data_IF_857003421001
#
_entry.id   IF_857003421001
#
_cell.length_a   1.000
_cell.length_b   1.000
_cell.length_c   1.000
_cell.angle_alpha   90.00
_cell.angle_beta   90.00
_cell.angle_gamma   90.00
#
_symmetry.space_group_name_H-M   'P 1'
#
loop_
_entity.id
_entity.type
_entity.pdbx_description
1 polymer ?
#
# COMPACT_ATOMS: atom_id res chain seq x y z
N UNK A 1 17.05 5.14 -26.79
CA UNK A 1 15.49 4.83 -26.01
C UNK A 1 15.79 3.93 -26.07
N UNK A 2 16.40 2.67 -25.11
CA UNK A 2 17.03 1.58 -24.83
C UNK A 2 15.14 0.76 -24.25
N UNK A 3 14.68 0.07 -25.22
CA UNK A 3 13.53 -0.91 -24.33
C UNK A 3 13.80 -2.11 -24.00
N UNK A 4 13.70 -1.74 -22.54
CA UNK A 4 13.72 -3.02 -21.37
C UNK A 4 12.63 -4.07 -21.66
N UNK A 5 12.97 -5.07 -22.19
CA UNK A 5 11.61 -6.29 -22.23
C UNK A 5 12.02 -6.83 -20.55
N UNK A 6 11.04 -6.50 -19.80
CA UNK A 6 11.06 -7.27 -19.12
C UNK A 6 9.43 -8.66 -18.79
N UNK A 7 10.62 -9.65 -18.94
CA UNK A 7 9.67 -10.87 -18.53
C UNK A 7 9.32 -10.95 -17.53
N UNK A 8 7.80 -11.32 -17.18
CA UNK A 8 6.77 -11.36 -15.56
C UNK A 8 6.61 -12.76 -15.59
N UNK A 9 7.13 -13.37 -14.31
CA UNK A 9 6.26 -14.38 -13.93
C UNK A 9 5.36 -13.78 -12.94
N UNK A 10 3.93 -14.28 -13.37
CA UNK A 10 2.74 -13.86 -12.42
C UNK A 10 2.99 -15.13 -11.71
N UNK A 11 2.91 -14.67 -9.84
CA UNK A 11 2.76 -15.32 -8.95
C UNK A 11 1.42 -15.54 -9.08
N UNK A 12 0.75 -17.18 -9.50
CA UNK A 12 -0.68 -17.39 -9.60
C UNK A 12 -1.02 -17.33 -7.37
N UNK A 13 -1.49 -16.31 -6.91
CA UNK A 13 -2.33 -16.89 -5.68
C UNK A 13 -4.24 -16.86 -6.17
N UNK A 14 -4.44 -18.01 -6.68
CA UNK A 14 -5.84 -18.68 -6.71
C UNK A 14 -5.63 -19.92 -7.74
N UNK A 15 -5.09 -21.23 -7.27
CA UNK A 15 -6.17 -22.29 -7.99
C UNK A 15 -7.04 -22.64 -7.64
N UNK A 16 -8.07 -22.14 -8.03
CA UNK A 16 -9.45 -22.71 -7.92
C UNK A 16 -9.86 -22.81 -9.05
N UNK A 17 -10.72 -24.51 -9.64
CA UNK A 17 -10.55 -24.40 -11.01
C UNK A 17 -11.51 -24.13 -12.03
N UNK A 18 -11.47 -23.13 -13.12
CA UNK A 18 -11.89 -22.44 -14.16
C UNK A 18 -11.75 -21.34 -14.48
N UNK A 19 -10.38 -20.71 -14.46
CA UNK A 19 -9.66 -19.37 -14.65
C UNK A 19 -9.00 -19.45 -16.36
N UNK A 20 -10.36 -19.20 -17.37
CA UNK A 20 -9.87 -19.27 -18.48
C UNK A 20 -8.38 -18.21 -18.95
N UNK A 21 -7.01 -18.20 -18.90
CA UNK A 21 -6.31 -17.29 -19.33
C UNK A 21 -6.30 -16.28 -20.50
N UNK A 22 -7.09 -15.47 -20.36
CA UNK A 22 -7.18 -14.13 -21.19
C UNK A 22 -5.81 -13.63 -21.58
N UNK A 23 -5.54 -13.27 -22.88
CA UNK A 23 -4.47 -13.29 -23.72
C UNK A 23 -4.03 -11.52 -22.65
N UNK A 24 -3.21 -11.24 -21.79
CA UNK A 24 -2.98 -10.20 -21.11
C UNK A 24 -2.56 -9.41 -22.20
N UNK A 25 -3.44 -8.41 -22.76
CA UNK A 25 -3.23 -6.94 -23.34
C UNK A 25 -1.89 -6.24 -22.85
N UNK A 26 -0.92 -6.34 -23.02
CA UNK A 26 0.35 -4.97 -22.66
C UNK A 26 -0.10 -3.73 -22.08
N UNK A 27 -0.75 -3.89 -21.25
CA UNK A 27 -1.30 -2.23 -20.85
C UNK A 27 -0.01 -1.92 -20.81
N UNK A 28 0.46 -0.34 -21.21
CA UNK A 28 1.54 0.20 -21.20
C UNK A 28 1.73 0.86 -19.67
N UNK A 29 2.87 0.08 -19.25
CA UNK A 29 3.00 0.48 -17.79
C UNK A 29 3.35 1.95 -17.60
N UNK A 30 2.19 2.98 -17.04
CA UNK A 30 2.69 4.14 -16.68
C UNK A 30 3.84 4.37 -15.60
N UNK A 31 5.16 4.50 -15.54
CA UNK A 31 6.08 4.24 -15.01
C UNK A 31 5.70 5.58 -13.98
N UNK A 32 5.52 5.27 -12.70
CA UNK A 32 5.21 6.49 -11.91
C UNK A 32 5.59 8.09 -12.03
N UNK A 33 4.96 9.27 -12.06
CA UNK A 33 5.21 10.47 -12.43
C UNK A 33 6.15 11.13 -11.39
N UNK A 34 6.96 11.80 -11.59
CA UNK A 34 7.72 12.92 -10.30
C UNK A 34 7.01 12.78 -9.08
N UNK A 35 7.29 12.49 -7.93
CA UNK A 35 6.85 13.01 -6.65
C UNK A 35 6.60 14.20 -6.49
N UNK A 36 5.13 13.97 -5.81
CA UNK A 36 5.22 15.41 -5.56
C UNK A 36 4.69 16.35 -4.05
N UNK A 37 4.67 17.14 -3.95
CA UNK A 37 4.41 17.44 -2.66
C UNK A 37 2.50 18.00 -2.25
N UNK A 38 1.76 17.51 -1.21
CA UNK A 38 0.30 17.42 -1.27
C UNK A 38 -0.02 17.58 0.18
N UNK A 39 -1.42 17.99 0.54
CA UNK A 39 -2.13 17.41 1.60
C UNK A 39 -3.05 16.18 1.41
N UNK A 40 -2.68 15.29 2.29
CA UNK A 40 -3.49 13.79 2.60
C UNK A 40 -3.99 13.55 3.76
N UNK A 41 -5.10 12.99 4.00
CA UNK A 41 -6.06 12.65 5.16
C UNK A 41 -7.24 12.87 4.50
N UNK A 42 -8.04 13.40 5.86
CA UNK A 42 -9.19 13.99 6.06
C UNK A 42 -10.14 12.42 5.88
N UNK A 43 -9.74 11.37 5.95
CA UNK A 43 -10.78 9.88 5.92
C UNK A 43 -10.51 9.03 6.75
N UNK A 44 -11.84 8.00 7.36
CA UNK A 44 -11.98 6.86 8.51
C UNK A 44 -11.59 5.79 7.95
N UNK A 45 -10.91 5.19 8.72
CA UNK A 45 -10.72 3.57 8.57
C UNK A 45 -10.98 2.68 9.18
N UNK A 46 -10.97 1.55 9.24
CA UNK A 46 -11.36 0.86 10.33
C UNK A 46 -9.80 -0.28 9.86
N UNK A 47 -9.14 -0.79 10.81
CA UNK A 47 -7.84 -1.45 11.04
C UNK A 47 -7.77 -2.86 12.13
N UNK A 48 -6.34 -3.47 11.89
CA UNK A 48 -5.80 -4.05 13.14
C UNK A 48 -4.13 -3.97 13.05
N UNK A 49 -3.37 -3.60 14.22
CA UNK A 49 -2.21 -3.51 14.53
C UNK A 49 -1.53 -4.91 14.10
N UNK A 50 -0.39 -5.19 13.69
CA UNK A 50 0.11 -6.20 14.27
C UNK A 50 1.96 -6.02 13.41
N UNK A 51 2.31 -6.28 14.86
CA UNK A 51 3.84 -6.57 14.79
C UNK A 51 4.13 -8.44 14.38
N UNK A 52 5.30 -8.67 13.88
CA UNK A 52 5.79 -9.68 13.17
C UNK A 52 7.33 -9.50 12.27
N UNK A 53 7.92 -10.38 11.86
CA UNK A 53 8.55 -10.54 11.25
C UNK A 53 7.83 -10.00 9.10
N UNK A 54 8.78 -9.25 8.93
CA UNK A 54 8.55 -8.65 7.79
C UNK A 54 8.53 -9.97 6.61
N UNK A 55 9.13 -10.80 6.86
CA UNK A 55 8.81 -12.44 5.48
C UNK A 55 7.42 -13.00 6.07
N UNK A 56 6.88 -12.66 6.98
CA UNK A 56 5.22 -13.27 7.59
C UNK A 56 4.44 -12.02 7.63
N UNK A 57 4.84 -11.03 7.06
CA UNK A 57 3.54 -9.66 6.84
C UNK A 57 2.03 -10.69 6.20
N UNK A 58 2.43 -11.16 4.97
CA UNK A 58 1.36 -11.84 3.88
C UNK A 58 0.23 -12.30 5.34
N UNK A 59 0.79 -13.12 6.32
CA UNK A 59 0.03 -13.89 7.22
C UNK A 59 -1.20 -12.95 7.81
N UNK A 60 -0.35 -11.64 8.15
CA UNK A 60 -1.11 -10.62 9.09
C UNK A 60 -2.12 -10.37 7.82
N UNK A 61 -1.97 -9.82 6.43
CA UNK A 61 -2.85 -9.25 5.63
C UNK A 61 -4.13 -10.24 5.28
N UNK A 62 -4.13 -11.85 5.58
CA UNK A 62 -5.14 -12.66 5.53
C UNK A 62 -5.63 -12.75 6.39
N UNK A 63 -5.45 -12.04 7.67
CA UNK A 63 -6.15 -12.42 9.07
C UNK A 63 -6.62 -11.10 9.37
N UNK A 64 -6.27 -10.28 9.19
CA UNK A 64 -7.10 -9.02 8.48
C UNK A 64 -8.38 -8.97 7.44
N UNK A 65 -7.91 -9.56 6.18
CA UNK A 65 -9.28 -9.94 5.54
C UNK A 65 -10.44 -10.37 5.72
N UNK A 66 -10.00 -11.68 6.68
CA UNK A 66 -10.69 -12.73 6.96
C UNK A 66 -11.87 -12.08 7.83
N UNK A 67 -10.85 -11.13 9.08
CA UNK A 67 -12.03 -10.69 9.95
C UNK A 67 -12.79 -9.51 9.74
N UNK A 68 -12.47 -8.90 8.53
CA UNK A 68 -13.25 -7.58 7.58
C UNK A 68 -14.17 -8.67 6.94
N UNK A 69 -14.35 -9.36 6.59
CA UNK A 69 -15.26 -10.62 5.54
C UNK A 69 -16.36 -10.78 6.49
N UNK A 70 -15.90 -11.54 7.69
CA UNK A 70 -16.77 -11.93 8.90
C UNK A 70 -17.63 -11.15 9.57
N UNK A 71 -17.41 -9.48 9.55
CA UNK A 71 -17.90 -8.09 9.67
C UNK A 71 -18.99 -8.01 8.74
N UNK A 72 -18.98 -8.38 7.53
CA UNK A 72 -19.18 -7.98 6.35
C UNK A 72 -18.82 -6.24 6.09
N UNK A 73 -17.71 -6.27 6.42
CA UNK A 73 -16.73 -5.35 5.74
C UNK A 73 -15.80 -5.22 4.67
N UNK A 74 -16.27 -4.19 3.61
CA UNK A 74 -15.17 -4.39 2.29
C UNK A 74 -15.17 -2.82 1.95
N UNK A 75 -13.76 -2.67 1.43
CA UNK A 75 -13.48 -1.82 0.92
C UNK A 75 -12.92 -1.73 -0.53
N UNK A 76 -12.64 -0.62 -1.69
CA UNK A 76 -11.82 -0.49 -2.90
C UNK A 76 -10.16 -0.40 -2.67
N UNK A 77 -9.90 0.64 -1.21
CA UNK A 77 -9.28 0.65 -1.10
C UNK A 77 -8.40 0.07 0.20
N UNK A 78 -7.56 -0.18 0.13
CA UNK A 78 -6.69 -1.31 0.92
C UNK A 78 -5.61 0.09 1.45
N UNK A 79 -5.43 0.28 2.77
CA UNK A 79 -4.62 1.28 3.63
C UNK A 79 -3.53 0.76 4.00
N UNK A 80 -2.49 0.51 4.48
CA UNK A 80 -1.27 0.49 5.29
C UNK A 80 -0.32 1.14 5.75
N UNK A 81 -0.47 1.36 7.20
CA UNK A 81 0.64 1.98 8.06
C UNK A 81 1.85 1.67 8.90
N UNK A 82 3.20 1.90 8.51
CA UNK A 82 3.81 1.35 8.95
C UNK A 82 4.72 2.38 9.51
N UNK A 83 4.08 1.64 10.96
CA UNK A 83 4.97 2.21 12.16
C UNK A 83 6.96 1.96 12.59
N UNK A 84 7.47 1.30 11.91
CA UNK A 84 8.19 0.43 12.24
C UNK A 84 8.52 -0.07 11.12
N UNK A 85 9.37 -0.23 10.30
CA UNK A 85 10.15 -0.78 8.66
C UNK A 85 10.97 -1.30 8.68
N UNK A 86 11.44 -2.12 8.05
CA UNK A 86 12.39 -3.14 7.49
C UNK A 86 12.59 -3.63 6.10
N UNK A 87 13.32 -3.46 5.72
CA UNK A 87 13.92 -4.26 4.25
C UNK A 87 14.23 -5.71 4.36
N UNK A 88 14.61 -6.17 5.23
CA UNK A 88 15.12 -7.47 5.66
C UNK A 88 13.75 -8.46 5.95
N UNK A 89 13.79 -8.97 5.83
CA UNK A 89 12.80 -10.45 6.08
C UNK A 89 12.71 -11.03 7.87
N UNK A 90 14.20 -11.04 8.42
CA UNK A 90 14.29 -11.56 9.60
C UNK A 90 14.02 -10.80 10.19
N UNK A 91 13.45 -9.37 10.59
CA UNK A 91 13.31 -8.19 10.81
C UNK A 91 11.99 -8.04 11.61
N UNK A 92 11.52 -7.48 12.52
CA UNK A 92 10.35 -7.19 13.07
C UNK A 92 9.66 -6.17 12.42
N UNK A 93 8.73 -6.39 12.28
CA UNK A 93 7.49 -4.84 11.82
C UNK A 93 6.80 -4.38 12.64
N UNK A 94 6.34 -3.25 12.91
CA UNK A 94 5.00 -2.73 13.37
C UNK A 94 4.45 -2.10 12.27
N UNK A 95 3.06 -2.69 12.09
CA UNK A 95 2.30 -1.74 10.73
C UNK A 95 0.54 -2.23 11.26
N UNK A 96 -0.11 -1.70 10.31
CA UNK A 96 -1.56 -2.13 10.58
C UNK A 96 -1.87 -2.33 8.91
N UNK A 97 -2.79 -2.88 8.85
CA UNK A 97 -3.73 -3.44 8.14
C UNK A 97 -4.93 -2.46 7.77
N UNK A 98 -5.81 -1.95 6.88
CA UNK A 98 -6.75 -1.52 7.22
C UNK A 98 -7.30 -1.50 6.03
N UNK A 99 -8.66 -1.08 6.12
CA UNK A 99 -9.70 -0.47 4.88
C UNK A 99 -10.50 0.88 5.05
N UNK A 100 -10.27 1.80 4.34
CA UNK A 100 -11.19 2.98 3.77
C UNK A 100 -12.39 2.77 4.12
N UNK A 101 -13.36 3.77 4.98
CA UNK A 101 -14.64 3.39 5.33
C UNK A 101 -15.13 4.42 5.52
N UNK A 102 -16.38 4.53 5.35
CA UNK A 102 -17.35 5.84 5.98
C UNK A 102 -17.09 6.04 7.70
N UNK A 103 -17.21 7.07 8.16
CA UNK A 103 -16.91 6.97 9.36
C UNK A 103 -18.10 6.37 10.58
N UNK A 104 -19.35 6.25 10.16
CA UNK A 104 -20.41 5.58 10.78
C UNK A 104 -20.23 3.78 10.42
N UNK A 105 -19.14 3.67 9.86
CA UNK A 105 -19.20 2.06 9.55
C UNK A 105 -19.48 1.03 10.90
N UNK A 106 -20.14 -0.03 11.45
CA UNK A 106 -19.98 -0.94 12.10
C UNK A 106 -19.00 -2.05 12.14
N UNK A 107 -18.40 -2.30 13.67
CA UNK A 107 -17.66 -3.18 13.40
C UNK A 107 -17.33 -3.52 14.73
N UNK A 108 -16.74 -4.33 15.37
CA UNK A 108 -16.43 -5.27 16.72
C UNK A 108 -15.09 -5.34 16.49
N UNK A 109 -14.67 -5.69 17.73
CA UNK A 109 -13.31 -6.16 18.14
C UNK A 109 -12.90 -7.57 17.41
N UNK A 110 -11.76 -8.36 16.93
CA UNK A 110 -10.55 -7.35 17.16
C UNK A 110 -10.09 -5.94 16.44
N UNK A 111 -11.10 -5.56 15.48
CA UNK A 111 -11.22 -4.40 14.82
C UNK A 111 -11.20 -3.11 15.20
N UNK A 112 -9.98 -2.29 15.39
CA UNK A 112 -10.51 -0.92 15.40
C UNK A 112 -11.44 0.34 14.54
N UNK A 113 -11.10 1.85 14.64
CA UNK A 113 -11.65 2.20 14.11
C UNK A 113 -10.67 3.66 14.47
N UNK A 114 -10.13 4.13 13.29
CA UNK A 114 -9.72 5.76 13.73
C UNK A 114 -10.07 6.74 12.26
N UNK A 115 -9.67 7.87 12.71
CA UNK A 115 -9.59 8.95 11.39
C UNK A 115 -7.90 9.71 11.54
N UNK A 116 -7.39 9.73 9.71
CA UNK A 116 -6.48 10.81 9.72
C UNK A 116 -7.06 11.91 9.64
N UNK A 117 -6.72 13.15 10.14
CA UNK A 117 -5.86 14.29 10.09
C UNK A 117 -5.47 14.79 9.12
N UNK A 118 -5.85 15.87 8.29
CA UNK A 118 -4.67 16.28 6.85
C UNK A 118 -3.99 16.30 7.20
N UNK A 119 -2.95 15.84 6.51
CA UNK A 119 -1.07 16.30 7.15
C UNK A 119 -0.73 16.75 5.48
N UNK A 120 0.72 17.00 5.45
CA UNK A 120 1.28 17.43 3.98
C UNK A 120 2.49 16.06 3.95
N UNK A 121 2.61 15.78 2.76
CA UNK A 121 2.90 14.41 2.52
C UNK A 121 3.74 14.80 0.72
N UNK A 122 4.80 14.40 1.11
CA UNK A 122 5.99 13.46 -0.23
C UNK A 122 5.02 12.46 -0.77
N UNK A 123 4.38 12.12 -2.38
CA UNK A 123 3.44 11.72 -2.47
C UNK A 123 3.82 10.93 -3.84
N UNK A 124 3.44 9.53 -4.28
CA UNK A 124 3.96 9.05 -5.51
C UNK A 124 2.45 8.45 -5.58
N UNK A 125 2.18 8.21 -6.75
CA UNK A 125 1.31 7.53 -7.36
C UNK A 125 1.61 6.55 -8.75
N UNK A 126 1.52 5.30 -8.31
CA UNK A 126 1.50 4.08 -9.45
C UNK A 126 0.35 3.67 -10.23
N UNK A 127 0.06 2.95 -11.38
CA UNK A 127 -0.60 2.65 -12.12
C UNK A 127 -0.33 1.98 -12.57
N UNK A 128 -0.59 0.00 -12.47
CA UNK A 128 -0.48 -0.64 -13.12
C UNK A 128 -0.38 -2.06 -12.23
N UNK A 129 0.31 -2.97 -12.98
CA UNK A 129 0.49 -4.42 -12.41
C UNK A 129 1.60 -4.39 -11.05
N UNK A 130 0.77 -4.57 -9.85
CA UNK A 130 1.97 -4.22 -8.54
C UNK A 130 3.00 -5.43 -8.59
N UNK A 131 4.25 -4.90 -8.52
CA UNK A 131 5.60 -5.42 -8.43
C UNK A 131 6.37 -4.67 -7.48
N UNK A 132 6.69 -5.82 -6.43
CA UNK A 132 7.61 -5.43 -5.35
C UNK A 132 9.05 -5.32 -5.80
N UNK A 133 9.40 -5.62 -6.67
CA UNK A 133 10.80 -4.96 -7.55
C UNK A 133 10.49 -3.66 -7.73
N UNK A 134 9.88 -3.24 -8.16
CA UNK A 134 9.42 -1.50 -8.35
C UNK A 134 9.05 -0.53 -7.05
N UNK A 135 8.37 -1.63 -6.11
CA UNK A 135 8.20 -0.44 -4.86
C UNK A 135 9.52 -0.13 -4.22
N UNK A 136 10.94 -0.73 -4.16
CA UNK A 136 12.00 -0.58 -3.48
C UNK A 136 12.50 0.39 -4.29
N UNK A 137 12.27 0.90 -6.39
CA UNK A 137 12.86 2.02 -6.55
C UNK A 137 12.09 3.50 -6.84
N UNK A 138 10.74 2.95 -6.24
CA UNK A 138 9.88 4.01 -5.71
C UNK A 138 10.63 4.99 -4.40
N UNK A 139 10.52 4.00 -3.50
CA UNK A 139 11.19 4.63 -2.24
C UNK A 139 12.21 5.45 -2.44
N UNK A 140 13.65 4.88 -3.45
CA UNK A 140 14.43 5.85 -3.28
C UNK A 140 14.03 7.08 -4.13
N UNK A 141 13.49 7.23 -5.15
CA UNK A 141 12.82 8.50 -5.67
C UNK A 141 12.02 9.45 -4.76
N UNK A 142 11.21 8.96 -3.82
CA UNK A 142 10.58 9.68 -2.54
C UNK A 142 11.74 9.87 -2.04
N UNK A 143 12.81 9.29 -1.28
CA UNK A 143 13.89 9.88 -0.49
C UNK A 143 14.22 10.35 -1.36
N UNK A 144 14.91 10.61 -2.71
CA UNK A 144 15.57 11.72 -3.33
C UNK A 144 14.55 13.12 -3.28
N UNK A 145 13.16 13.00 -3.60
CA UNK A 145 12.90 14.15 -3.66
C UNK A 145 12.91 14.97 -2.69
N UNK A 146 12.96 13.93 -1.05
CA UNK A 146 12.74 14.75 0.08
C UNK A 146 14.09 15.59 0.01
N UNK A 147 15.23 14.78 0.12
CA UNK A 147 16.18 15.64 -0.21
C UNK A 147 16.49 16.84 -0.85
N UNK A 148 16.20 16.68 -2.39
CA UNK A 148 16.19 17.80 -3.08
C UNK A 148 14.57 19.08 -2.69
N UNK A 149 14.01 18.81 -1.47
CA UNK A 149 13.22 19.68 -1.25
C UNK A 149 13.67 20.20 0.42
N UNK A 150 14.75 19.55 0.75
CA UNK A 150 14.84 20.15 1.82
C UNK A 150 13.43 19.75 3.30
N UNK A 151 13.12 18.57 3.10
CA UNK A 151 11.74 18.16 3.46
C UNK A 151 12.44 16.76 4.46
N UNK A 152 11.94 16.64 5.39
CA UNK A 152 12.41 15.21 6.89
C UNK A 152 11.10 14.48 6.92
N UNK A 153 11.13 13.25 6.20
CA UNK A 153 10.35 12.15 6.13
C UNK A 153 9.92 12.11 8.22
N UNK A 154 9.01 11.55 8.27
CA UNK A 154 8.24 11.27 9.50
C UNK A 154 7.65 10.15 9.67
N UNK A 155 7.26 9.51 10.82
CA UNK A 155 6.67 7.74 10.52
C UNK A 155 5.22 8.28 10.72
N UNK A 156 4.81 7.89 10.94
CA UNK A 156 4.00 6.16 10.09
C UNK A 156 4.20 6.62 8.66
N UNK A 157 4.88 5.97 7.50
CA UNK A 157 4.71 6.11 6.24
C UNK A 157 3.26 4.72 5.63
N UNK A 158 2.91 5.38 4.81
CA UNK A 158 1.29 5.15 4.60
C UNK A 158 1.69 4.58 3.23
N UNK A 159 0.69 3.72 2.85
CA UNK A 159 0.64 2.80 1.36
C UNK A 159 -1.01 3.06 1.34
N UNK A 160 -1.68 3.75 -0.04
CA UNK A 160 -2.88 3.34 -0.50
C UNK A 160 -2.89 2.63 -1.30
N UNK A 161 -3.41 1.25 -1.38
CA UNK A 161 -3.52 0.43 -2.57
C UNK A 161 -4.98 -0.18 -3.12
N UNK A 162 -5.65 0.38 -4.18
CA UNK A 162 -6.24 0.03 -4.96
C UNK A 162 -6.77 -1.37 -6.13
N UNK A 163 -6.71 -2.45 -5.94
CA UNK A 163 -6.85 -3.58 -6.67
C UNK A 163 -6.84 -3.48 -7.90
N UNK A 164 -8.33 -2.32 -8.38
CA UNK A 164 -9.13 -2.55 -9.60
C UNK A 164 -9.64 -0.97 -9.91
N UNK A 165 -9.03 -0.31 -10.83
CA UNK A 165 -7.51 -0.65 -11.86
C UNK A 165 -6.66 -0.62 -10.49
N UNK A 166 -5.54 -1.34 -10.89
CA UNK A 166 -4.30 -1.32 -10.13
C UNK A 166 -3.71 -0.11 -9.66
N UNK A 167 -3.55 0.21 -8.55
CA UNK A 167 -3.12 1.67 -8.41
C UNK A 167 -2.34 1.66 -6.91
N UNK A 168 -1.36 2.17 -6.59
CA UNK A 168 -0.58 2.57 -5.57
C UNK A 168 0.27 3.90 -5.06
N UNK A 169 -0.49 4.11 -3.93
CA UNK A 169 -0.42 5.96 -3.96
C UNK A 169 0.38 5.49 -2.06
N UNK A 170 2.14 5.76 -2.50
CA UNK A 170 3.06 5.88 -1.82
C UNK A 170 2.87 7.18 -0.48
N UNK A 171 3.51 7.74 0.18
CA UNK A 171 2.86 8.87 1.11
C UNK A 171 3.72 8.42 2.30
N UNK A 172 4.77 9.48 2.08
CA UNK A 172 5.65 9.80 3.26
C UNK A 172 5.65 11.36 4.05
N UNK A 173 4.52 11.15 5.42
CA UNK A 173 4.37 12.69 5.67
C UNK A 173 5.94 13.48 6.26
N UNK A 174 5.33 15.04 6.01
CA UNK A 174 6.92 15.80 6.16
C UNK A 174 6.87 16.70 7.21
N UNK A 175 7.94 17.43 7.43
CA UNK A 175 8.20 18.31 7.96
C UNK A 175 9.28 18.98 7.69
N UNK A 176 8.84 20.58 7.16
CA UNK A 176 10.05 21.52 6.69
C UNK A 176 10.98 21.96 8.16
#
# INVERSE_FOLDING_TARGET
MRKIIVMFLAICIFTGPGYFLMPQEFQEIEIAKTPTFKEVGGFSYVYMDFTCLKGKARESVRVFMDECKKQGIQSEWIFEIFYVWSENDADEIKWAMAYIVPGNTKFSAPLKMAKIEKFNAAFLTYTGPLDPALVKSWNVLLDNFLIDNGLTKTMPIYEIIRLNPPRLDIIYPVKK
#
